data_IF_160044287186
#
_entry.id   IF_160044287186
#
_cell.length_a   1.000
_cell.length_b   1.000
_cell.length_c   1.000
_cell.angle_alpha   90.00
_cell.angle_beta   90.00
_cell.angle_gamma   90.00
#
_symmetry.space_group_name_H-M   'P 1'
#
loop_
_entity.id
_entity.type
_entity.pdbx_description
1 polymer ?
#
# COMPACT_ATOMS: atom_id res chain seq x y z
N UNK A 1 6.30 -12.61 1.29
CA UNK A 1 7.46 -13.11 0.40
C UNK A 1 7.39 -12.69 -1.09
N UNK A 2 8.40 -12.83 -2.04
CA UNK A 2 8.13 -12.56 -3.32
C UNK A 2 9.18 -13.11 -4.07
N UNK A 3 8.83 -14.44 -4.51
CA UNK A 3 9.62 -15.22 -5.64
C UNK A 3 9.25 -15.01 -7.29
N UNK A 4 9.91 -14.55 -8.73
CA UNK A 4 9.65 -14.46 -9.36
C UNK A 4 8.58 -13.27 -10.09
N UNK A 5 8.87 -12.20 -9.30
CA UNK A 5 7.86 -11.22 -9.38
C UNK A 5 6.27 -11.40 -8.81
N UNK A 6 6.12 -12.85 -8.02
CA UNK A 6 4.38 -13.24 -7.12
C UNK A 6 4.87 -13.10 -6.07
N UNK A 7 3.82 -12.71 -5.47
CA UNK A 7 3.77 -13.12 -4.18
C UNK A 7 3.73 -14.36 -3.65
N UNK A 8 4.43 -15.37 -2.97
CA UNK A 8 4.51 -16.65 -2.43
C UNK A 8 3.89 -16.75 -1.03
N UNK A 9 4.15 -16.29 -0.29
CA UNK A 9 3.82 -15.75 0.94
C UNK A 9 3.72 -14.47 1.69
N UNK A 10 2.60 -14.20 2.76
CA UNK A 10 2.28 -13.21 3.16
C UNK A 10 1.72 -13.55 4.68
N UNK A 11 2.20 -12.66 5.95
CA UNK A 11 1.75 -12.65 6.76
C UNK A 11 2.85 -12.06 7.99
N UNK A 12 2.91 -12.19 9.28
CA UNK A 12 3.55 -11.47 10.65
C UNK A 12 4.74 -12.78 10.54
N UNK A 13 4.46 -14.04 10.26
CA UNK A 13 5.43 -15.14 10.17
C UNK A 13 6.23 -15.70 8.54
N UNK A 14 7.01 -15.95 8.33
CA UNK A 14 7.07 -16.17 6.96
C UNK A 14 8.07 -17.16 6.96
N UNK A 15 7.92 -18.55 6.32
CA UNK A 15 8.50 -19.46 6.25
C UNK A 15 9.21 -19.89 5.11
N UNK A 16 8.70 -19.33 4.09
CA UNK A 16 8.56 -19.81 2.17
C UNK A 16 10.04 -19.15 2.30
N UNK A 17 11.04 -20.11 1.41
CA UNK A 17 11.96 -19.63 0.87
C UNK A 17 11.87 -18.35 -0.59
N UNK A 18 12.43 -17.23 -0.82
CA UNK A 18 12.31 -16.21 -1.85
C UNK A 18 13.31 -15.40 -2.20
N UNK A 19 13.16 -15.05 -3.29
CA UNK A 19 14.09 -13.83 -3.57
C UNK A 19 14.65 -12.66 -2.56
N UNK A 20 13.09 -12.10 -2.22
CA UNK A 20 12.92 -10.96 -1.72
C UNK A 20 11.63 -10.72 -0.57
N UNK A 21 11.61 -10.15 0.85
CA UNK A 21 10.76 -9.74 1.14
C UNK A 21 10.74 -8.39 1.31
N UNK A 22 9.42 -7.99 1.60
CA UNK A 22 8.61 -6.84 1.04
C UNK A 22 8.20 -6.28 2.67
N UNK A 23 7.43 -5.34 3.13
CA UNK A 23 6.64 -4.97 4.39
C UNK A 23 5.51 -4.45 3.72
N UNK A 24 4.57 -4.61 4.41
CA UNK A 24 2.92 -4.13 4.44
C UNK A 24 2.98 -2.99 5.07
N UNK A 25 2.53 -2.25 4.31
CA UNK A 25 2.16 -0.56 4.56
C UNK A 25 0.88 -0.33 4.85
N UNK A 26 -0.06 -1.75 5.33
CA UNK A 26 -1.44 -1.24 5.80
C UNK A 26 -2.78 -0.82 4.27
N UNK A 27 -1.64 -0.28 3.39
CA UNK A 27 -3.14 0.13 2.21
C UNK A 27 -3.08 -1.52 1.09
N UNK A 28 -4.45 -1.56 0.54
CA UNK A 28 -4.64 -2.70 -0.05
C UNK A 28 -5.76 -1.97 -1.02
N UNK A 29 -5.68 -2.31 -2.34
CA UNK A 29 -6.74 -2.12 -3.20
C UNK A 29 -7.17 -3.46 -3.69
N UNK A 30 -8.86 -3.70 -3.61
CA UNK A 30 -9.39 -4.99 -3.96
C UNK A 30 -10.45 -4.90 -4.47
N UNK A 31 -10.49 -6.11 -5.36
CA UNK A 31 -11.87 -6.65 -6.13
C UNK A 31 -13.12 -7.03 -5.05
N UNK A 32 -14.04 -6.35 -5.50
CA UNK A 32 -15.05 -6.76 -5.01
C UNK A 32 -15.17 -7.98 -4.38
N UNK A 33 -14.64 -9.30 -5.44
CA UNK A 33 -14.89 -11.00 -5.08
C UNK A 33 -13.57 -10.99 -4.37
N UNK A 34 -12.64 -10.02 -4.08
CA UNK A 34 -11.65 -10.51 -3.40
C UNK A 34 -11.77 -9.97 -1.76
N UNK A 35 -11.96 -8.97 -1.72
CA UNK A 35 -12.86 -8.73 -0.34
C UNK A 35 -13.87 -9.55 -0.02
N UNK A 36 -14.92 -10.20 -0.93
CA UNK A 36 -15.69 -10.84 -0.34
C UNK A 36 -15.29 -12.41 0.97
N UNK A 37 -14.15 -12.67 -0.16
CA UNK A 37 -13.24 -13.75 0.31
C UNK A 37 -12.69 -13.58 1.33
N UNK A 38 -12.55 -12.55 1.74
CA UNK A 38 -11.14 -11.83 2.94
C UNK A 38 -12.31 -12.15 3.65
N UNK A 39 -13.67 -11.26 3.69
CA UNK A 39 -15.05 -11.28 4.62
C UNK A 39 -15.33 -12.67 4.81
N UNK A 40 -15.31 -13.55 3.97
CA UNK A 40 -16.04 -14.99 4.40
C UNK A 40 -14.87 -15.75 5.31
N UNK A 41 -14.09 -15.63 5.37
CA UNK A 41 -12.50 -16.37 5.66
C UNK A 41 -12.26 -15.91 7.16
N UNK A 42 -12.68 -14.62 7.73
CA UNK A 42 -12.88 -13.75 8.82
C UNK A 42 -14.03 -14.66 9.75
N UNK A 43 -15.05 -14.81 8.77
CA UNK A 43 -16.75 -14.96 9.60
C UNK A 43 -16.32 -15.98 9.69
N UNK A 44 -15.40 -17.29 8.81
CA UNK A 44 -14.92 -18.65 9.49
C UNK A 44 -14.60 -18.93 10.69
N UNK A 45 -13.27 -17.85 11.19
CA UNK A 45 -12.72 -17.49 11.98
C UNK A 45 -13.55 -17.10 12.87
N UNK A 46 -14.13 -16.88 13.32
CA UNK A 46 -15.11 -16.12 14.43
C UNK A 46 -16.03 -17.18 14.65
N UNK A 47 -16.69 -17.84 14.06
CA UNK A 47 -17.70 -18.89 13.81
C UNK A 47 -16.35 -20.13 14.95
N UNK A 48 -15.29 -20.16 14.77
CA UNK A 48 -14.67 -20.98 15.31
C UNK A 48 -14.36 -20.72 16.85
N UNK A 49 -14.26 -19.32 16.71
CA UNK A 49 -13.82 -18.75 18.30
C UNK A 49 -12.72 -18.11 18.03
N UNK A 50 -11.97 -18.08 16.98
CA UNK A 50 -10.71 -17.63 16.29
C UNK A 50 -10.64 -16.13 16.62
N UNK A 51 -10.99 -15.81 17.69
CA UNK A 51 -11.07 -14.30 17.56
C UNK A 51 -9.52 -12.99 17.66
N UNK A 52 -8.81 -14.07 17.92
CA UNK A 52 -7.13 -13.28 17.94
C UNK A 52 -6.48 -13.08 16.91
N UNK A 53 -7.38 -13.71 15.65
CA UNK A 53 -6.62 -13.69 14.47
C UNK A 53 -6.12 -12.52 13.82
N UNK A 54 -5.15 -11.97 13.30
CA UNK A 54 -4.97 -10.69 12.51
C UNK A 54 -5.77 -10.80 10.98
N UNK A 55 -6.31 -9.68 10.21
CA UNK A 55 -6.45 -10.15 9.03
C UNK A 55 -5.72 -10.32 8.21
N UNK A 56 -4.36 -10.05 8.40
CA UNK A 56 -3.13 -10.31 7.79
C UNK A 56 -3.21 -11.65 7.20
N UNK A 57 -3.44 -12.53 8.48
CA UNK A 57 -4.27 -14.55 8.42
C UNK A 57 -5.05 -14.88 7.10
N UNK A 58 -6.08 -13.73 7.55
CA UNK A 58 -7.46 -13.96 6.25
C UNK A 58 -6.86 -14.00 5.40
N UNK A 59 -5.89 -12.79 4.52
CA UNK A 59 -5.35 -12.30 3.70
C UNK A 59 -4.31 -13.95 2.79
N UNK A 60 -3.65 -13.98 3.71
CA UNK A 60 -2.97 -15.48 3.73
C UNK A 60 -3.90 -16.45 3.33
N UNK A 61 -4.81 -17.19 3.93
CA UNK A 61 -5.53 -17.82 3.40
C UNK A 61 -6.58 -18.01 2.50
N UNK A 62 -7.05 -16.73 2.34
CA UNK A 62 -7.48 -16.22 0.80
C UNK A 62 -6.50 -16.50 -0.38
N UNK A 63 -5.33 -16.24 -0.13
CA UNK A 63 -4.08 -16.21 -1.33
C UNK A 63 -3.90 -17.89 -1.77
N UNK A 64 -3.79 -18.76 -0.43
CA UNK A 64 -3.42 -19.78 -0.59
C UNK A 64 -4.72 -20.82 -0.99
N UNK A 65 -5.99 -20.23 -0.83
CA UNK A 65 -7.48 -21.27 -1.08
C UNK A 65 -7.55 -21.16 -2.32
N UNK A 66 -6.84 -19.78 -3.52
CA UNK A 66 -7.65 -19.69 -4.13
C UNK A 66 -6.32 -19.38 -5.62
N UNK A 67 -6.11 -19.74 -6.78
CA UNK A 67 -5.50 -19.59 -7.67
C UNK A 67 -5.91 -18.53 -8.56
N UNK A 68 -7.27 -18.27 -8.58
CA UNK A 68 -7.83 -17.27 -9.05
C UNK A 68 -7.72 -15.57 -8.40
N UNK A 69 -7.72 -15.56 -7.43
CA UNK A 69 -7.45 -14.27 -6.60
C UNK A 69 -5.75 -13.99 -6.88
N UNK A 70 -5.38 -13.34 -7.61
CA UNK A 70 -3.93 -12.93 -7.98
C UNK A 70 -3.74 -11.26 -6.97
N UNK A 71 -2.90 -11.20 -6.12
CA UNK A 71 -2.62 -10.54 -5.41
C UNK A 71 -1.27 -9.91 -5.89
N UNK A 72 -1.24 -8.61 -6.05
CA UNK A 72 -0.11 -7.96 -6.57
C UNK A 72 0.48 -6.53 -5.55
N UNK A 73 1.53 -6.58 -5.92
CA UNK A 73 2.41 -5.53 -5.11
C UNK A 73 2.59 -4.22 -5.82
N UNK A 74 2.90 -3.38 -5.23
CA UNK A 74 3.45 -2.16 -5.28
C UNK A 74 4.54 -1.74 -4.94
N UNK A 75 6.19 -1.38 -5.50
CA UNK A 75 7.17 -1.46 -4.99
C UNK A 75 7.15 0.14 -4.71
N UNK A 76 7.27 0.64 -3.22
CA UNK A 76 7.61 1.99 -2.79
C UNK A 76 8.19 2.35 -2.07
N UNK A 77 9.56 1.56 -2.77
CA UNK A 77 10.80 1.86 -2.15
C UNK A 77 11.30 3.25 -1.92
N UNK A 78 11.88 3.87 -0.59
CA UNK A 78 11.97 5.26 -0.84
C UNK A 78 10.73 6.01 -0.09
N UNK A 79 9.61 5.82 -0.54
CA UNK A 79 8.59 6.39 -0.39
C UNK A 79 8.19 6.79 1.28
N UNK A 80 8.21 8.06 1.91
CA UNK A 80 8.37 8.10 3.05
C UNK A 80 7.01 7.57 3.66
N UNK A 81 7.01 6.90 4.37
CA UNK A 81 5.49 6.19 5.36
C UNK A 81 6.05 5.97 6.76
N UNK A 82 5.05 5.52 7.73
CA UNK A 82 5.53 5.22 9.04
C UNK A 82 4.02 4.27 9.54
N UNK A 83 3.60 3.43 10.04
CA UNK A 83 3.04 3.24 11.08
C UNK A 83 2.74 3.65 12.41
N UNK A 84 2.02 3.94 12.77
CA UNK A 84 1.58 4.47 14.57
C UNK A 84 1.34 4.06 15.41
N UNK A 85 2.14 3.14 15.73
CA UNK A 85 1.65 2.55 16.97
C UNK A 85 2.01 2.73 18.34
N UNK A 86 3.10 3.05 18.41
CA UNK A 86 3.54 3.86 20.32
C UNK A 86 3.79 5.09 19.66
N UNK A 87 3.84 6.23 20.84
CA UNK A 87 3.78 7.36 21.19
C UNK A 87 5.27 7.43 20.69
N UNK A 88 6.16 7.03 20.29
CA UNK A 88 7.67 7.59 19.28
C UNK A 88 7.86 7.31 18.17
N UNK A 89 6.33 6.67 17.99
CA UNK A 89 6.20 7.02 16.56
C UNK A 89 5.29 8.03 16.03
N UNK A 90 4.69 9.00 16.70
CA UNK A 90 3.89 10.02 16.37
C UNK A 90 5.01 11.01 16.25
N UNK A 91 6.08 11.08 17.31
CA UNK A 91 7.37 11.71 17.30
C UNK A 91 8.37 11.83 15.65
N UNK A 92 8.52 10.62 15.48
CA UNK A 92 8.98 10.30 14.33
C UNK A 92 7.88 11.01 12.78
N UNK A 93 6.81 10.45 12.65
CA UNK A 93 5.89 10.93 11.95
C UNK A 93 6.35 12.00 11.77
N UNK A 94 6.20 13.13 12.74
CA UNK A 94 6.09 14.75 13.40
C UNK A 94 7.15 15.64 12.53
N UNK A 95 8.04 14.38 12.78
CA UNK A 95 9.68 15.34 12.80
C UNK A 95 10.34 14.72 11.66
N UNK A 96 10.23 14.17 11.19
CA UNK A 96 10.56 13.12 10.08
C UNK A 96 10.08 12.81 8.79
N UNK A 97 8.79 11.96 8.82
CA UNK A 97 8.12 11.60 8.26
C UNK A 97 6.94 12.30 7.16
N UNK A 98 6.20 13.30 7.94
CA UNK A 98 5.52 14.17 7.35
C UNK A 98 6.43 15.38 6.95
N UNK A 99 7.50 15.80 7.28
CA UNK A 99 8.33 16.95 6.27
C UNK A 99 8.62 16.17 5.19
N UNK A 100 9.11 15.55 5.07
CA UNK A 100 9.32 14.16 3.36
C UNK A 100 8.51 14.62 2.92
N UNK A 101 7.43 13.74 3.20
CA UNK A 101 5.90 13.46 2.44
C UNK A 101 5.62 15.01 2.15
N UNK A 102 5.66 16.03 2.70
CA UNK A 102 5.43 17.57 2.03
C UNK A 102 6.03 17.67 0.92
N UNK A 103 7.67 17.82 1.03
CA UNK A 103 9.01 18.16 0.44
C UNK A 103 8.32 17.11 -1.04
N UNK A 104 7.98 16.13 -0.96
CA UNK A 104 7.75 15.56 -2.05
C UNK A 104 6.51 16.02 -2.76
N UNK A 105 5.32 16.37 -2.08
CA UNK A 105 4.05 17.14 -2.17
C UNK A 105 4.77 18.53 -3.05
N UNK A 106 5.19 18.98 -2.53
CA UNK A 106 5.66 20.40 -3.34
C UNK A 106 6.69 20.31 -4.17
N UNK A 107 7.01 19.05 -4.58
CA UNK A 107 7.41 18.85 -6.03
C UNK A 107 7.14 18.59 -7.26
N UNK A 108 5.45 17.52 -6.72
CA UNK A 108 4.80 17.28 -7.43
C UNK A 108 3.38 18.41 -7.90
N UNK A 109 3.17 19.58 -6.99
CA UNK A 109 2.24 20.78 -7.61
C UNK A 109 3.20 21.46 -8.52
N UNK A 110 4.32 21.40 -8.94
CA UNK A 110 5.42 22.37 -9.66
C UNK A 110 5.18 21.46 -11.10
N UNK A 111 3.92 21.36 -11.65
CA UNK A 111 3.40 20.97 -13.05
C UNK A 111 2.11 21.92 -13.06
N UNK A 112 2.61 23.39 -13.72
CA UNK A 112 1.44 23.86 -14.53
C UNK A 112 1.26 25.64 -13.62
N UNK A 113 2.54 26.39 -13.93
CA UNK A 113 2.49 27.59 -13.85
C UNK A 113 3.11 28.15 -14.93
N UNK A 114 3.01 28.27 -16.40
CA UNK A 114 3.56 29.06 -17.37
C UNK A 114 3.27 28.45 -18.48
N UNK A 115 2.54 28.73 -19.01
CA UNK A 115 2.25 28.60 -20.54
C UNK A 115 1.39 30.26 -20.85
N UNK A 116 2.31 31.47 -20.67
CA UNK A 116 1.72 32.83 -21.16
C UNK A 116 1.99 32.04 -22.72
N UNK A 117 0.74 32.04 -23.67
CA UNK A 117 0.68 32.03 -25.01
C UNK A 117 0.72 33.64 -25.65
N UNK A 118 1.60 34.24 -25.85
CA UNK A 118 1.26 35.45 -27.03
C UNK A 118 0.57 34.96 -27.92
N UNK A 119 -0.38 35.73 -28.71
CA UNK A 119 -0.55 37.22 -29.51
C UNK A 119 -1.42 37.68 -29.60
N UNK A 120 -1.97 39.24 -30.23
CA UNK A 120 -2.17 40.18 -30.97
C UNK A 120 -2.93 41.11 -30.61
N UNK A 121 -2.17 42.34 -31.57
CA UNK A 121 -1.68 42.27 -32.71
C UNK A 121 -1.89 43.75 -32.79
N UNK A 122 -0.46 44.23 -33.85
CA UNK A 122 0.05 45.15 -34.08
C UNK A 122 -1.49 45.92 -34.33
N UNK A 123 -0.96 47.79 -33.67
CA UNK A 123 -1.88 48.78 -34.26
C UNK A 123 -0.67 49.40 -35.39
N UNK A 124 -1.67 49.86 -36.62
CA UNK A 124 -1.15 50.62 -37.50
C UNK A 124 -2.10 51.23 -38.27
N UNK A 125 -2.54 52.78 -38.37
CA UNK A 125 -3.29 53.55 -38.68
C UNK A 125 -4.61 53.67 -37.96
#
# INVERSE_FOLDING_TARGET
AVRDGVIVDFGKIIGTECDFFGESVGFFCLSAHTAEAIIACIENYLDQGRNDRPYEDAIHDVMAASSDTRFAFEDITGLPWIEIDFSRDIEQARNVILPRIRKKLGKVLRVGAGRKSITSSLSNQ
#
